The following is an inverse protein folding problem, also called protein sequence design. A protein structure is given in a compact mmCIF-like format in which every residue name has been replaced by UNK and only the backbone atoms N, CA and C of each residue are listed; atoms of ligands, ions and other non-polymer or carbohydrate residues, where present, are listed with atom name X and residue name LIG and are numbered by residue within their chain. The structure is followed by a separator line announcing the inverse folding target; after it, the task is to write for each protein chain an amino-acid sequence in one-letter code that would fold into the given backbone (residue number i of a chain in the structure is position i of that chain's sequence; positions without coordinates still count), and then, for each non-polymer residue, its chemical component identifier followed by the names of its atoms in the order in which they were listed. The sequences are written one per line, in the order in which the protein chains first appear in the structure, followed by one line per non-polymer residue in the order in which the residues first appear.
data_IF_722033310661
#
_entry.id   IF_722033310661
#
_cell.length_a   1.000
_cell.length_b   1.000
_cell.length_c   1.000
_cell.angle_alpha   90.00
_cell.angle_beta   90.00
_cell.angle_gamma   90.00
#
_symmetry.space_group_name_H-M   'P 1'
#
loop_
_entity.id
_entity.type
_entity.pdbx_description
1 polymer ?
#
# COMPACT_ATOMS: atom_id res chain seq x y z
N UNK A 1 -39.17 25.18 -74.17
CA UNK A 1 -37.33 25.38 -74.33
C UNK A 1 -37.34 23.73 -73.90
N UNK A 2 -37.34 23.08 -74.76
CA UNK A 2 -36.13 21.61 -75.29
C UNK A 2 -35.65 20.87 -73.98
N UNK A 3 -36.48 19.60 -74.02
CA UNK A 3 -36.05 18.64 -72.79
C UNK A 3 -35.38 16.97 -73.62
N UNK A 4 -34.16 17.09 -73.53
CA UNK A 4 -33.35 16.06 -74.01
C UNK A 4 -33.87 14.59 -72.49
N UNK A 5 -33.11 13.56 -72.79
CA UNK A 5 -33.37 12.27 -72.00
C UNK A 5 -31.93 11.29 -72.09
N UNK A 6 -32.65 10.29 -70.80
CA UNK A 6 -31.83 8.99 -70.38
C UNK A 6 -30.43 8.76 -70.95
N UNK A 7 -29.57 7.88 -70.61
CA UNK A 7 -29.38 6.15 -70.78
C UNK A 7 -28.92 5.62 -70.02
N UNK A 8 -29.19 4.09 -69.53
CA UNK A 8 -27.99 2.98 -69.36
C UNK A 8 -28.74 2.11 -70.09
N UNK A 9 -28.42 0.67 -70.00
CA UNK A 9 -27.43 -0.12 -69.55
C UNK A 9 -26.33 -0.57 -70.39
N UNK A 10 -25.13 -1.22 -70.50
CA UNK A 10 -25.11 -2.66 -70.25
C UNK A 10 -23.79 -3.50 -70.23
N UNK A 11 -23.46 -4.80 -69.26
CA UNK A 11 -23.54 -5.98 -69.59
C UNK A 11 -21.66 -6.47 -70.24
N UNK A 12 -21.95 -7.74 -70.25
CA UNK A 12 -20.85 -9.07 -70.09
C UNK A 12 -19.70 -9.44 -69.08
N UNK A 13 -19.43 -10.55 -69.03
CA UNK A 13 -20.45 -11.60 -69.32
C UNK A 13 -19.61 -13.03 -67.67
N UNK A 14 -18.27 -13.68 -68.03
CA UNK A 14 -18.18 -14.69 -67.71
C UNK A 14 -16.88 -15.12 -67.04
N UNK A 15 -16.27 -16.02 -66.68
CA UNK A 15 -16.69 -18.06 -66.54
C UNK A 15 -16.34 -18.25 -64.53
N UNK A 16 -17.32 -18.42 -64.23
CA UNK A 16 -17.54 -20.12 -64.46
C UNK A 16 -15.95 -21.11 -64.26
N UNK A 17 -15.77 -21.86 -63.08
CA UNK A 17 -16.51 -23.03 -62.87
C UNK A 17 -15.86 -24.03 -60.94
N UNK A 18 -17.26 -24.71 -60.63
CA UNK A 18 -16.99 -25.90 -59.62
C UNK A 18 -15.53 -26.34 -59.22
N UNK A 19 -15.39 -26.72 -58.51
CA UNK A 19 -15.26 -28.14 -57.84
C UNK A 19 -15.71 -28.65 -56.17
N UNK A 20 -16.30 -29.10 -56.24
CA UNK A 20 -16.88 -29.51 -54.51
C UNK A 20 -15.82 -30.40 -54.07
N UNK A 21 -15.33 -30.65 -52.39
CA UNK A 21 -15.31 -32.15 -52.15
C UNK A 21 -15.96 -32.34 -50.67
N UNK A 22 -16.32 -32.76 -50.19
CA UNK A 22 -16.39 -33.15 -48.69
C UNK A 22 -15.85 -34.26 -47.57
N UNK A 23 -15.59 -34.60 -46.83
CA UNK A 23 -15.91 -35.21 -45.57
C UNK A 23 -14.98 -36.83 -45.60
N UNK A 24 -14.41 -37.06 -44.38
CA UNK A 24 -14.55 -38.62 -44.29
C UNK A 24 -12.88 -39.24 -44.49
N UNK A 25 -12.35 -40.00 -43.33
CA UNK A 25 -12.12 -41.04 -42.90
C UNK A 25 -11.05 -41.36 -41.72
N UNK A 26 -11.65 -42.01 -40.54
CA UNK A 26 -11.50 -43.18 -39.87
C UNK A 26 -10.13 -43.20 -39.86
N UNK A 27 -9.19 -44.09 -38.78
CA UNK A 27 -9.52 -44.53 -37.70
C UNK A 27 -8.74 -45.59 -37.19
N UNK A 28 -7.96 -46.09 -36.01
CA UNK A 28 -7.18 -47.32 -35.59
C UNK A 28 -6.52 -46.45 -34.58
N UNK A 29 -6.38 -47.18 -33.06
CA UNK A 29 -6.34 -47.90 -32.50
C UNK A 29 -4.70 -48.30 -32.84
N UNK A 30 -3.70 -48.71 -31.47
CA UNK A 30 -4.53 -49.79 -30.11
C UNK A 30 -3.08 -49.44 -29.37
N UNK A 31 -3.16 -49.36 -28.04
CA UNK A 31 -2.72 -49.83 -26.72
C UNK A 31 -1.05 -49.81 -26.73
N UNK A 32 -0.18 -49.73 -25.97
CA UNK A 32 -0.44 -49.93 -24.62
C UNK A 32 0.46 -49.29 -23.32
N UNK A 33 0.44 -49.81 -22.45
CA UNK A 33 1.53 -49.56 -20.88
C UNK A 33 1.75 -48.59 -20.36
N UNK A 34 0.92 -48.96 -19.02
CA UNK A 34 1.73 -48.69 -18.00
C UNK A 34 1.45 -47.51 -16.43
N UNK A 35 0.94 -47.42 -15.71
CA UNK A 35 0.49 -46.73 -15.03
C UNK A 35 1.40 -46.63 -13.99
N UNK A 36 2.49 -45.65 -13.04
CA UNK A 36 3.11 -45.73 -11.89
C UNK A 36 1.92 -45.73 -11.01
N UNK A 37 2.30 -46.57 -9.78
CA UNK A 37 1.25 -47.07 -8.82
C UNK A 37 1.75 -45.86 -7.29
N UNK A 38 0.34 -45.38 -6.77
CA UNK A 38 0.68 -44.98 -5.63
C UNK A 38 1.22 -45.34 -4.36
N UNK A 39 2.14 -45.14 -3.20
CA UNK A 39 2.80 -45.67 -2.58
C UNK A 39 1.43 -45.97 -1.17
N UNK A 40 1.43 -47.19 -1.10
CA UNK A 40 0.56 -47.59 0.30
C UNK A 40 1.40 -47.19 1.71
N UNK A 41 0.63 -46.30 2.25
CA UNK A 41 1.01 -45.89 3.79
C UNK A 41 0.53 -47.13 4.81
N UNK A 42 1.31 -47.59 5.52
CA UNK A 42 0.52 -48.31 6.47
C UNK A 42 -0.01 -47.66 7.74
N UNK A 43 -1.20 -48.20 8.00
CA UNK A 43 -1.62 -47.84 9.16
C UNK A 43 -1.62 -48.36 9.97
N UNK A 44 -1.22 -48.66 11.38
CA UNK A 44 -1.23 -49.57 12.45
C UNK A 44 -2.71 -48.87 13.50
N UNK A 45 -3.45 -50.11 13.44
CA UNK A 45 -4.65 -49.63 14.30
C UNK A 45 -4.14 -49.18 15.72
N UNK A 46 -4.72 -47.77 16.11
CA UNK A 46 -5.09 -47.50 17.69
C UNK A 46 -6.02 -48.36 18.34
N UNK A 47 -5.48 -49.00 19.57
CA UNK A 47 -6.15 -50.31 20.02
C UNK A 47 -7.15 -49.28 21.30
N UNK A 48 -8.62 -49.30 21.17
CA UNK A 48 -9.24 -48.76 22.51
C UNK A 48 -9.16 -49.43 23.70
N UNK A 49 -8.44 -48.25 24.72
CA UNK A 49 -8.70 -48.87 26.14
C UNK A 49 -9.77 -48.56 26.46
N UNK A 50 -10.85 -49.81 27.17
CA UNK A 50 -11.73 -50.14 27.51
C UNK A 50 -11.76 -49.94 29.23
N UNK A 51 -11.21 -48.89 29.78
CA UNK A 51 -11.76 -48.55 30.86
C UNK A 51 -12.08 -47.15 30.97
N UNK A 52 -13.42 -47.24 32.13
CA UNK A 52 -14.14 -47.95 33.47
C UNK A 52 -14.81 -47.03 33.98
N UNK A 53 -15.75 -47.51 34.62
CA UNK A 53 -17.28 -46.15 35.13
C UNK A 53 -16.87 -45.74 36.26
N UNK A 54 -16.50 -44.37 36.36
CA UNK A 54 -17.01 -43.49 37.58
C UNK A 54 -17.21 -42.35 36.75
N UNK A 55 -18.75 -41.33 37.29
CA UNK A 55 -18.78 -39.81 36.77
C UNK A 55 -18.20 -39.37 37.71
N UNK A 56 -17.61 -37.95 38.05
CA UNK A 56 -17.67 -37.00 38.84
C UNK A 56 -18.47 -35.83 38.34
N UNK A 57 -19.12 -34.83 38.90
CA UNK A 57 -19.39 -33.66 38.33
C UNK A 57 -18.84 -32.26 39.06
N UNK A 58 -17.71 -31.99 38.03
CA UNK A 58 -16.88 -30.48 38.23
C UNK A 58 -17.62 -29.58 38.68
N UNK A 59 -18.38 -28.90 39.42
CA UNK A 59 -18.67 -27.75 39.67
C UNK A 59 -17.74 -26.62 39.77
N UNK A 60 -17.58 -25.35 39.31
CA UNK A 60 -16.31 -24.44 38.91
C UNK A 60 -16.97 -23.74 40.71
N UNK A 61 -15.89 -23.27 41.61
CA UNK A 61 -16.48 -22.94 43.05
C UNK A 61 -16.23 -21.30 42.58
N UNK A 62 -16.93 -20.61 42.72
CA UNK A 62 -16.36 -18.97 42.55
C UNK A 62 -16.04 -18.55 44.18
N UNK A 63 -14.77 -18.11 43.74
CA UNK A 63 -13.72 -17.23 44.59
C UNK A 63 -14.42 -15.92 44.52
N UNK A 64 -14.84 -15.46 45.50
CA UNK A 64 -15.34 -14.00 46.20
C UNK A 64 -14.43 -13.78 46.61
N UNK A 65 -13.77 -12.80 46.34
CA UNK A 65 -12.21 -11.44 47.18
C UNK A 65 -13.42 -10.36 47.44
N UNK A 66 -13.14 -9.99 48.88
CA UNK A 66 -14.04 -9.34 49.06
C UNK A 66 -12.41 -7.64 48.95
N UNK A 67 -13.19 -6.65 48.04
CA UNK A 67 -12.69 -5.75 47.89
C UNK A 67 -12.79 -4.52 48.93
N UNK A 68 -11.69 -3.69 49.14
CA UNK A 68 -11.50 -3.16 50.78
C UNK A 68 -11.43 -1.31 49.51
N UNK A 69 -11.63 -0.74 50.40
CA UNK A 69 -12.00 0.73 49.47
C UNK A 69 -10.49 1.79 49.23
N UNK A 70 -9.53 0.89 49.80
CA UNK A 70 -8.02 1.60 49.81
C UNK A 70 -6.93 1.68 48.19
N UNK A 71 -7.65 0.33 47.43
CA UNK A 71 -6.84 0.16 46.54
C UNK A 71 -6.98 1.27 45.17
N UNK A 72 -7.54 2.33 45.09
CA UNK A 72 -7.98 2.94 44.20
C UNK A 72 -6.84 3.87 43.71
N UNK A 73 -5.88 4.28 44.26
CA UNK A 73 -4.95 5.28 44.08
C UNK A 73 -3.28 4.44 44.13
N UNK A 74 -3.41 3.55 43.91
CA UNK A 74 -2.30 2.42 43.44
C UNK A 74 -2.16 1.83 42.29
N UNK A 75 -3.17 1.64 41.25
CA UNK A 75 -3.43 1.67 39.59
C UNK A 75 -3.45 2.49 38.65
N UNK A 76 -2.41 3.22 39.23
CA UNK A 76 -1.88 4.34 38.22
C UNK A 76 -0.51 3.02 37.77
N UNK A 77 -0.62 2.43 36.49
CA UNK A 77 -0.01 2.04 35.81
C UNK A 77 0.96 2.71 35.09
N UNK A 78 2.32 3.30 35.09
CA UNK A 78 2.64 4.32 34.13
C UNK A 78 2.29 4.24 32.90
N UNK A 79 2.76 2.77 32.64
CA UNK A 79 2.81 2.46 31.73
C UNK A 79 1.25 2.79 30.68
N UNK A 80 0.56 3.19 30.86
CA UNK A 80 -0.91 3.37 30.40
C UNK A 80 -1.39 4.83 30.45
N UNK A 81 -0.26 5.20 30.95
CA UNK A 81 -0.40 6.98 30.28
C UNK A 81 1.04 7.49 30.37
N UNK A 82 2.36 6.78 30.08
CA UNK A 82 2.68 6.65 29.35
C UNK A 82 2.69 6.86 27.84
N UNK A 83 2.79 8.20 27.10
CA UNK A 83 2.11 8.70 26.16
C UNK A 83 3.55 7.94 25.15
N UNK A 84 2.83 6.85 24.72
CA UNK A 84 3.85 5.69 23.52
C UNK A 84 4.65 6.68 23.12
N UNK A 85 6.15 6.99 23.01
CA UNK A 85 7.09 7.78 22.69
C UNK A 85 7.15 7.36 21.42
N UNK A 86 6.61 6.71 20.38
CA UNK A 86 6.44 5.74 19.28
C UNK A 86 6.39 6.73 18.44
N UNK A 87 5.48 8.03 18.59
CA UNK A 87 5.71 9.33 18.13
C UNK A 87 7.07 9.26 17.94
N UNK A 88 8.44 9.27 17.41
CA UNK A 88 9.88 9.07 16.51
C UNK A 88 9.83 10.92 16.66
N UNK A 89 10.27 11.30 17.77
CA UNK A 89 10.66 12.89 17.85
C UNK A 89 12.17 13.03 17.27
N UNK A 90 12.01 12.97 16.32
CA UNK A 90 13.08 12.79 15.32
C UNK A 90 13.31 14.20 15.31
N UNK A 91 12.96 15.25 15.95
CA UNK A 91 13.72 16.59 16.16
C UNK A 91 14.51 16.67 16.98
N UNK A 92 14.76 15.70 17.93
CA UNK A 92 15.53 15.51 19.01
C UNK A 92 16.58 14.16 18.89
N UNK A 93 16.54 13.87 17.60
CA UNK A 93 17.59 13.17 17.54
C UNK A 93 19.34 13.95 16.49
N UNK A 94 20.49 13.58 16.98
CA UNK A 94 21.44 13.59 16.18
C UNK A 94 21.50 13.50 14.96
N UNK A 95 22.03 14.42 13.88
CA UNK A 95 22.43 13.67 12.53
C UNK A 95 22.87 12.58 12.70
N UNK A 96 23.75 12.13 13.31
CA UNK A 96 24.83 10.96 13.61
C UNK A 96 23.44 9.31 13.79
N UNK A 97 22.81 9.65 14.91
CA UNK A 97 21.23 8.88 14.77
C UNK A 97 20.49 8.66 13.86
N UNK A 98 20.15 9.90 13.30
CA UNK A 98 19.01 9.71 12.11
C UNK A 98 20.05 8.78 11.02
N UNK A 99 20.79 9.35 10.64
CA UNK A 99 22.25 8.21 9.76
C UNK A 99 22.03 6.79 10.31
N UNK A 100 22.65 6.55 11.46
CA UNK A 100 22.59 4.68 11.58
C UNK A 100 20.75 4.60 11.41
N UNK A 101 19.49 5.37 12.42
CA UNK A 101 18.80 4.77 12.05
C UNK A 101 17.92 4.59 10.90
N UNK A 102 17.95 5.19 9.90
CA UNK A 102 17.20 5.67 8.69
C UNK A 102 17.91 4.99 7.39
N UNK A 103 18.96 5.55 7.53
CA UNK A 103 20.10 5.15 5.83
C UNK A 103 19.64 5.60 4.62
N UNK A 104 19.06 7.11 4.83
CA UNK A 104 18.67 7.84 3.48
C UNK A 104 19.62 9.17 3.20
N UNK A 105 20.64 8.70 3.34
CA UNK A 105 21.79 9.76 3.30
C UNK A 105 21.86 11.54 3.75
N UNK A 106 22.89 11.91 3.05
CA UNK A 106 23.19 13.55 3.76
C UNK A 106 22.47 14.41 2.34
N UNK A 107 22.14 15.86 3.02
CA UNK A 107 22.02 16.44 2.25
C UNK A 107 23.00 17.98 2.56
N UNK A 108 23.71 18.66 1.37
CA UNK A 108 24.26 19.71 1.65
C UNK A 108 23.78 21.01 1.28
N UNK A 109 23.46 21.73 2.05
CA UNK A 109 23.00 22.91 0.92
C UNK A 109 23.58 24.42 2.02
N UNK A 110 23.31 25.44 1.02
CA UNK A 110 23.89 26.83 2.06
C UNK A 110 22.34 27.88 1.90
N UNK A 111 22.55 28.69 2.86
CA UNK A 111 21.26 29.82 3.17
C UNK A 111 21.99 31.06 3.48
N UNK A 112 21.40 32.33 2.59
CA UNK A 112 21.72 33.68 3.19
C UNK A 112 20.98 34.34 3.06
N UNK A 113 20.62 35.74 3.18
CA UNK A 113 19.80 36.60 3.45
C UNK A 113 20.38 37.86 2.47
N UNK A 114 19.64 38.67 1.81
CA UNK A 114 20.28 39.75 0.73
C UNK A 114 19.60 40.76 1.43
N UNK A 115 19.78 41.57 2.88
CA UNK A 115 19.18 42.67 3.47
C UNK A 115 18.79 43.48 2.28
N UNK A 116 19.50 43.70 1.34
CA UNK A 116 19.43 45.15 0.32
C UNK A 116 18.80 44.66 -1.13
N UNK A 117 18.94 44.15 -1.33
CA UNK A 117 17.90 43.31 -2.07
C UNK A 117 16.13 42.83 -1.60
N UNK A 118 16.28 42.29 -0.53
CA UNK A 118 15.16 42.00 0.29
C UNK A 118 14.28 40.42 -0.49
N UNK A 119 15.84 39.86 -0.17
CA UNK A 119 15.68 38.00 -0.80
C UNK A 119 16.50 37.26 0.00
N UNK A 120 15.89 36.16 0.26
CA UNK A 120 16.24 34.66 1.04
C UNK A 120 16.85 34.55 -0.48
N UNK A 121 18.28 33.59 -0.75
CA UNK A 121 19.12 32.90 -1.17
C UNK A 121 19.18 31.56 -0.53
N UNK A 122 18.52 30.28 -1.53
CA UNK A 122 19.40 28.84 -0.91
C UNK A 122 19.72 28.32 -2.26
N UNK A 123 21.05 27.74 -1.88
CA UNK A 123 22.00 27.20 -2.72
C UNK A 123 21.49 25.26 -1.99
N UNK A 124 21.27 24.79 -3.12
CA UNK A 124 21.34 23.53 -2.70
C UNK A 124 22.95 23.18 -3.56
N UNK A 125 23.51 22.14 -2.95
CA UNK A 125 24.61 22.00 -3.22
C UNK A 125 25.60 20.70 -3.45
N UNK A 126 25.19 19.68 -2.98
CA UNK A 126 25.38 18.32 -3.40
C UNK A 126 24.60 17.37 -1.97
N UNK A 127 24.41 16.12 -2.26
CA UNK A 127 23.46 15.19 -1.53
C UNK A 127 24.80 13.70 -1.75
N UNK A 128 24.68 12.87 -0.66
CA UNK A 128 25.70 11.73 -0.32
C UNK A 128 25.03 10.87 0.31
N UNK A 129 25.48 9.31 -0.24
CA UNK A 129 24.84 8.41 0.38
C UNK A 129 23.44 8.04 0.45
N UNK A 130 22.77 8.19 -0.78
CA UNK A 130 21.39 7.91 -0.94
C UNK A 130 21.06 6.60 -1.12
N UNK A 131 20.13 6.38 -1.16
CA UNK A 131 19.42 4.50 -0.81
C UNK A 131 19.58 4.77 -2.63
N UNK A 132 19.57 3.33 -2.98
CA UNK A 132 19.37 3.02 -4.27
C UNK A 132 17.43 3.09 -4.58
N UNK A 133 16.53 3.14 -5.51
CA UNK A 133 15.40 3.51 -5.91
C UNK A 133 14.41 2.39 -5.12
N UNK A 134 13.55 2.77 -4.45
CA UNK A 134 12.82 1.63 -3.92
C UNK A 134 12.53 0.07 -5.12
N UNK A 135 11.78 0.28 -6.20
CA UNK A 135 11.26 -0.30 -7.00
C UNK A 135 12.37 -1.27 -7.72
N UNK A 136 13.52 -1.33 -6.71
CA UNK A 136 14.75 -1.85 -7.17
C UNK A 136 14.62 -3.88 -7.44
N UNK A 137 14.22 -4.23 -8.88
CA UNK A 137 14.00 -5.09 -9.75
C UNK A 137 15.43 -5.77 -9.61
N UNK A 138 16.22 -7.01 -8.94
CA UNK A 138 17.70 -7.45 -9.11
C UNK A 138 18.14 -7.71 -10.22
N UNK A 139 16.59 -7.88 -11.64
CA UNK A 139 16.92 -8.51 -13.15
C UNK A 139 17.07 -7.16 -13.57
N UNK A 140 16.92 -6.43 -13.00
CA UNK A 140 17.39 -4.38 -14.02
C UNK A 140 17.83 -3.86 -13.64
N UNK A 141 19.26 -3.88 -14.54
CA UNK A 141 20.32 -2.83 -14.26
C UNK A 141 20.22 -1.24 -14.23
N UNK A 142 19.22 -1.06 -14.78
CA UNK A 142 18.94 0.64 -15.29
C UNK A 142 18.53 1.13 -14.11
N UNK A 143 17.88 0.10 -13.02
CA UNK A 143 17.16 1.05 -11.98
C UNK A 143 17.77 0.50 -10.52
N UNK A 144 19.45 -0.01 -11.01
CA UNK A 144 20.48 0.51 -9.57
C UNK A 144 20.87 1.78 -9.16
N UNK A 145 20.28 3.07 -9.42
CA UNK A 145 20.72 3.96 -9.44
C UNK A 145 19.65 5.55 -9.66
N UNK A 146 19.22 5.71 -8.52
CA UNK A 146 18.21 7.11 -8.54
C UNK A 146 18.51 8.28 -9.53
N UNK A 147 17.47 9.06 -9.85
CA UNK A 147 17.72 10.34 -10.57
C UNK A 147 17.17 11.45 -9.98
N UNK A 148 18.14 11.97 -8.71
CA UNK A 148 17.60 12.72 -7.76
C UNK A 148 17.33 13.89 -8.22
N UNK A 149 16.44 14.76 -7.21
CA UNK A 149 16.13 16.43 -7.23
C UNK A 149 15.64 16.71 -5.97
N UNK A 150 16.10 18.38 -5.84
CA UNK A 150 15.64 18.62 -4.75
C UNK A 150 14.57 19.72 -4.70
N UNK A 151 13.45 19.55 -3.73
CA UNK A 151 11.89 20.16 -4.45
C UNK A 151 12.69 21.20 -2.76
N UNK A 152 12.50 22.72 -3.08
CA UNK A 152 12.63 23.29 -1.62
C UNK A 152 11.07 24.31 -1.46
N UNK A 153 10.85 24.42 -0.52
CA UNK A 153 9.52 25.28 0.08
C UNK A 153 9.75 26.24 1.67
N UNK A 154 9.16 27.11 1.73
CA UNK A 154 9.28 27.71 3.12
C UNK A 154 7.91 27.54 3.39
N UNK A 155 7.97 26.92 4.28
CA UNK A 155 6.71 26.61 5.25
C UNK A 155 6.28 27.70 6.38
N UNK A 156 5.29 28.22 6.45
CA UNK A 156 3.97 27.03 6.06
C UNK A 156 3.57 27.92 4.36
N UNK A 157 4.06 28.44 4.16
CA UNK A 157 3.79 28.38 2.42
C UNK A 157 4.34 27.37 2.00
N UNK A 158 3.43 26.60 1.37
CA UNK A 158 3.98 25.32 -0.08
C UNK A 158 3.96 26.05 -1.36
N UNK A 159 2.67 26.94 -1.77
CA UNK A 159 2.31 27.32 -3.31
C UNK A 159 3.78 27.80 -3.83
N UNK A 160 4.63 28.61 -3.37
CA UNK A 160 5.86 28.78 -3.69
C UNK A 160 7.08 28.28 -3.85
N UNK A 161 6.87 26.87 -3.69
CA UNK A 161 8.10 25.84 -4.31
C UNK A 161 9.31 26.20 -5.28
N UNK A 162 10.44 25.64 -5.31
CA UNK A 162 11.23 25.76 -5.83
C UNK A 162 11.68 24.20 -6.21
N UNK A 163 12.52 24.04 -7.57
CA UNK A 163 13.11 22.87 -7.38
C UNK A 163 14.55 22.60 -8.58
N UNK A 164 15.16 22.06 -8.29
CA UNK A 164 16.41 21.95 -9.31
C UNK A 164 16.11 21.04 -9.98
N UNK A 165 17.43 20.87 -11.29
CA UNK A 165 17.14 20.02 -12.26
C UNK A 165 17.35 18.18 -11.90
N UNK A 166 17.19 17.17 -12.69
CA UNK A 166 17.51 16.16 -12.23
C UNK A 166 18.71 15.74 -12.33
N UNK A 167 19.38 15.22 -11.66
CA UNK A 167 20.98 14.60 -11.94
C UNK A 167 20.47 12.98 -12.06
N UNK A 168 21.04 12.29 -13.35
CA UNK A 168 20.81 10.89 -13.18
C UNK A 168 21.71 10.09 -12.89
N UNK A 169 21.08 9.12 -12.24
CA UNK A 169 22.17 7.93 -12.35
C UNK A 169 23.07 7.88 -11.39
N UNK A 170 22.75 8.25 -10.21
CA UNK A 170 23.85 8.34 -8.76
C UNK A 170 22.92 9.10 -7.85
N UNK A 171 23.96 8.49 -6.67
CA UNK A 171 23.48 8.49 -5.37
C UNK A 171 24.40 9.70 -4.68
N UNK A 172 25.14 9.86 -5.22
CA UNK A 172 26.19 11.33 -4.56
C UNK A 172 25.90 12.23 -5.88
N UNK A 173 24.61 13.16 -6.04
CA UNK A 173 24.63 14.67 -7.28
C UNK A 173 25.02 15.62 -6.52
N UNK A 174 25.88 16.04 -7.38
CA UNK A 174 26.49 17.49 -7.24
C UNK A 174 24.80 17.96 -8.17
N UNK A 175 24.43 19.09 -7.25
CA UNK A 175 23.29 20.25 -7.75
C UNK A 175 23.87 21.16 -8.26
N UNK A 176 24.94 22.07 -7.24
CA UNK A 176 25.60 23.68 -7.13
C UNK A 176 24.46 24.47 -8.22
N UNK A 177 22.81 24.15 -7.45
CA UNK A 177 22.04 25.36 -8.12
C UNK A 177 21.33 26.36 -7.12
N UNK A 178 21.11 27.82 -7.26
CA UNK A 178 21.03 28.71 -6.56
C UNK A 178 19.42 29.44 -6.88
N UNK A 179 18.78 29.78 -5.98
CA UNK A 179 17.18 29.94 -5.59
C UNK A 179 16.97 31.13 -4.98
N UNK A 180 16.17 31.97 -5.40
CA UNK A 180 16.09 33.09 -4.59
C UNK A 180 14.24 33.03 -3.86
N UNK A 181 14.21 33.62 -3.21
CA UNK A 181 12.39 33.54 -2.02
C UNK A 181 12.39 35.28 -1.73
N UNK A 182 11.66 35.81 -2.58
CA UNK A 182 10.89 37.52 -2.48
C UNK A 182 10.48 37.66 -0.74
N UNK A 183 10.89 37.78 0.47
CA UNK A 183 10.51 37.38 1.13
C UNK A 183 10.79 38.65 2.21
N UNK A 184 10.11 39.24 3.14
CA UNK A 184 11.19 40.35 4.09
C UNK A 184 11.49 39.66 4.88
N UNK A 185 12.32 40.45 5.52
CA UNK A 185 13.41 39.63 6.45
C UNK A 185 13.32 38.57 7.77
N UNK A 186 12.28 39.74 8.46
CA UNK A 186 11.44 39.34 9.79
C UNK A 186 10.61 38.28 9.95
N UNK A 187 9.47 38.07 8.36
CA UNK A 187 8.91 37.04 7.70
C UNK A 187 9.81 35.90 8.16
N UNK A 188 11.04 36.11 6.86
CA UNK A 188 12.22 34.32 6.65
C UNK A 188 12.63 34.20 7.94
N UNK A 189 12.59 35.15 8.99
CA UNK A 189 13.42 34.63 10.48
C UNK A 189 12.29 33.57 10.84
N UNK A 190 10.86 33.69 10.30
CA UNK A 190 9.16 33.02 11.06
C UNK A 190 9.08 32.02 10.15
N UNK A 191 10.12 31.48 9.13
CA UNK A 191 10.18 30.66 7.96
C UNK A 191 10.32 29.11 8.62
N UNK A 192 10.36 27.81 8.03
CA UNK A 192 10.89 26.85 8.18
C UNK A 192 11.19 26.32 6.93
N UNK A 193 12.72 26.24 6.13
CA UNK A 193 13.28 25.84 5.00
C UNK A 193 12.89 24.52 5.23
N UNK A 194 12.00 24.15 3.83
CA UNK A 194 12.15 22.46 3.80
C UNK A 194 12.28 22.25 2.45
N UNK A 195 13.60 21.29 2.18
CA UNK A 195 13.85 20.55 1.20
C UNK A 195 13.49 19.00 1.32
N UNK A 196 13.16 18.59 0.35
CA UNK A 196 12.75 17.43 -0.24
C UNK A 196 13.29 16.48 -1.21
N UNK A 197 14.50 15.47 -1.08
CA UNK A 197 15.18 15.22 -2.00
C UNK A 197 13.79 13.63 -2.72
N UNK A 198 14.21 14.11 -3.72
CA UNK A 198 13.12 12.97 -4.77
C UNK A 198 13.73 12.62 -5.66
N UNK A 199 13.66 10.93 -5.70
CA UNK A 199 14.02 10.90 -7.08
C UNK A 199 12.81 10.79 -8.64
N UNK A 200 13.42 10.92 -9.31
CA UNK A 200 12.49 11.16 -10.34
C UNK A 200 12.28 9.55 -11.34
N UNK A 201 11.17 9.65 -11.77
CA UNK A 201 10.76 8.55 -12.44
C UNK A 201 10.13 8.93 -14.09
N UNK A 202 10.39 8.70 -14.93
CA UNK A 202 10.11 9.30 -16.32
C UNK A 202 8.46 8.96 -16.41
N UNK A 203 8.45 7.14 -16.13
CA UNK A 203 7.05 6.30 -16.58
C UNK A 203 6.20 6.12 -14.78
N UNK A 204 6.76 6.18 -14.10
CA UNK A 204 6.31 6.48 -12.65
C UNK A 204 6.25 7.70 -12.12
N UNK A 205 5.09 7.82 -10.70
CA UNK A 205 5.62 8.51 -9.41
C UNK A 205 6.63 8.71 -9.05
N UNK A 206 7.30 9.74 -8.98
CA UNK A 206 8.47 10.02 -8.63
C UNK A 206 8.38 9.87 -6.92
N UNK A 207 9.61 9.21 -6.38
CA UNK A 207 9.66 8.60 -4.85
C UNK A 207 10.36 9.80 -4.23
N UNK A 208 9.66 10.24 -3.09
CA UNK A 208 10.64 11.05 -1.72
C UNK A 208 11.58 10.15 -1.56
N UNK A 209 12.98 10.48 -1.30
CA UNK A 209 13.86 9.69 -0.35
C UNK A 209 13.87 9.67 0.39
N UNK A 210 14.06 11.71 1.04
CA UNK A 210 13.84 12.10 2.41
C UNK A 210 13.63 13.16 2.43
N UNK A 211 13.72 13.94 3.67
CA UNK A 211 13.93 15.35 3.70
C UNK A 211 14.50 16.24 5.03
N UNK A 212 14.61 17.37 4.81
CA UNK A 212 15.14 18.01 5.55
C UNK A 212 14.94 19.57 6.09
N UNK A 213 14.34 19.72 7.55
CA UNK A 213 13.59 20.97 7.76
C UNK A 213 14.58 21.65 8.66
N UNK A 214 14.63 23.38 8.64
CA UNK A 214 15.49 24.25 9.10
C UNK A 214 14.82 25.15 9.73
N UNK A 215 14.68 25.55 10.89
CA UNK A 215 14.41 26.75 11.66
C UNK A 215 15.38 27.95 10.86
N UNK A 216 14.30 28.97 10.25
CA UNK A 216 15.56 30.16 9.58
C UNK A 216 15.89 31.26 10.70
N UNK A 217 14.80 31.45 11.88
CA UNK A 217 15.26 31.90 13.26
C UNK A 217 16.58 31.17 14.16
N UNK A 218 16.86 30.30 14.15
CA UNK A 218 17.93 29.80 14.20
C UNK A 218 19.35 30.06 13.78
N UNK A 219 18.95 30.99 13.03
CA UNK A 219 20.37 31.07 12.21
C UNK A 219 21.03 32.13 11.76
N UNK A 220 22.26 32.85 11.82
CA UNK A 220 22.45 33.73 11.31
C UNK A 220 22.21 34.50 9.85
N UNK A 221 21.05 34.79 9.41
CA UNK A 221 20.72 34.63 8.01
C UNK A 221 21.62 35.89 7.42
N UNK A 222 22.17 37.17 7.52
CA UNK A 222 23.33 37.79 7.05
C UNK A 222 24.48 37.43 6.59
N UNK A 223 24.84 36.83 7.85
CA UNK A 223 26.58 36.22 7.80
C UNK A 223 26.06 34.92 6.83
N UNK A 224 25.05 34.48 6.83
CA UNK A 224 25.04 32.91 5.88
C UNK A 224 25.74 31.73 6.52
N UNK A 225 25.24 30.73 5.98
CA UNK A 225 26.12 29.31 6.14
C UNK A 225 25.92 28.42 5.55
N UNK A 226 26.46 27.34 5.83
CA UNK A 226 26.22 26.20 5.17
C UNK A 226 26.13 25.10 6.09
N UNK A 227 25.23 23.77 5.56
CA UNK A 227 25.13 23.10 6.37
C UNK A 227 24.99 21.64 5.79
N UNK A 228 25.46 20.33 6.56
CA UNK A 228 25.16 19.08 6.21
C UNK A 228 24.29 18.40 6.98
N UNK A 229 23.34 18.13 6.55
CA UNK A 229 22.08 17.13 7.13
C UNK A 229 21.69 15.98 6.74
N UNK A 230 21.16 14.99 8.30
CA UNK A 230 20.53 13.73 7.51
C UNK A 230 19.59 13.82 6.87
N UNK A 231 19.20 12.84 6.17
CA UNK A 231 17.96 12.69 5.89
C UNK A 231 16.71 12.08 6.63
N UNK A 232 15.96 12.97 7.03
CA UNK A 232 14.64 12.08 7.62
C UNK A 232 13.95 11.37 6.72
N UNK A 233 12.85 10.15 7.24
CA UNK A 233 12.13 9.97 6.21
C UNK A 233 11.06 10.79 6.36
N UNK A 234 10.50 10.85 4.73
CA UNK A 234 8.93 11.52 4.89
C UNK A 234 7.98 10.98 5.54
N UNK A 235 6.78 11.17 6.21
CA UNK A 235 5.58 10.72 6.43
C UNK A 235 4.58 10.62 4.92
N UNK A 236 5.01 10.74 4.07
CA UNK A 236 5.10 10.07 2.19
C UNK A 236 5.93 9.22 2.12
N UNK A 237 7.00 8.90 3.16
CA UNK A 237 7.81 7.66 2.40
C UNK A 237 6.95 6.48 2.42
N UNK A 238 5.92 6.57 3.65
CA UNK A 238 4.33 4.87 3.22
C UNK A 238 4.50 5.46 1.81
N UNK A 239 4.56 4.95 0.44
CA UNK A 239 4.26 4.91 -1.13
C UNK A 239 3.06 4.88 -0.79
N UNK A 240 2.35 6.25 -1.04
CA UNK A 240 0.90 6.28 -1.14
C UNK A 240 -0.10 4.68 -2.39
N UNK A 241 0.19 3.73 -1.75
CA UNK A 241 -0.61 2.47 -2.22
C UNK A 241 -2.25 3.06 -2.74
N UNK A 242 -2.64 3.87 -2.35
CA UNK A 242 -3.88 4.32 -2.59
C UNK A 242 -4.94 3.62 -1.41
N UNK A 243 -6.47 4.37 -1.44
CA UNK A 243 -7.02 3.92 -0.44
C UNK A 243 -8.23 3.03 -0.88
N UNK A 244 -9.08 2.19 0.26
CA UNK A 244 -9.90 1.39 -0.67
C UNK A 244 -11.38 1.52 0.25
N UNK A 245 -12.44 2.04 -0.09
CA UNK A 245 -13.65 2.18 0.72
C UNK A 245 -14.39 0.73 0.65
N UNK A 246 -14.60 -0.06 2.12
CA UNK A 246 -15.35 -1.09 2.32
C UNK A 246 -16.39 -0.91 3.23
N UNK A 247 -16.93 -1.41 2.93
CA UNK A 247 -18.68 -1.88 3.68
C UNK A 247 -18.66 -2.89 4.49
N UNK A 248 -18.72 -3.14 5.79
CA UNK A 248 -18.97 -4.44 6.49
C UNK A 248 -20.60 -4.48 7.41
N UNK A 249 -20.49 -5.93 7.25
CA UNK A 249 -22.15 -6.26 7.43
C UNK A 249 -22.10 -7.55 8.22
N UNK A 250 -22.88 -7.64 9.27
CA UNK A 250 -23.00 -8.84 10.05
C UNK A 250 -24.67 -9.27 10.01
N UNK A 251 -24.85 -10.21 9.80
CA UNK A 251 -26.30 -10.98 10.44
C UNK A 251 -26.66 -11.83 11.19
N UNK A 252 -26.60 -11.70 12.39
CA UNK A 252 -26.42 -13.31 13.28
C UNK A 252 -27.30 -14.12 13.13
N UNK A 253 -28.44 -13.78 12.95
CA UNK A 253 -30.00 -14.69 12.59
C UNK A 253 -29.54 -15.76 11.94
N UNK A 254 -28.46 -15.31 10.17
CA UNK A 254 -28.57 -16.35 9.20
C UNK A 254 -26.56 -16.23 9.47
N UNK A 255 -26.25 -16.24 10.47
CA UNK A 255 -24.79 -16.53 10.41
C UNK A 255 -23.69 -15.87 9.00
N UNK A 256 -24.15 -14.80 8.88
CA UNK A 256 -23.35 -14.07 7.27
C UNK A 256 -23.57 -12.85 7.51
N UNK A 257 -21.82 -12.70 7.60
CA UNK A 257 -20.77 -11.34 6.92
C UNK A 257 -20.75 -10.98 5.85
N UNK A 258 -21.37 -9.89 5.59
CA UNK A 258 -21.02 -9.26 3.93
C UNK A 258 -20.79 -8.12 3.74
N UNK A 259 -19.45 -7.88 2.95
CA UNK A 259 -18.50 -7.35 2.69
C UNK A 259 -18.76 -6.78 1.04
N UNK A 260 -19.02 -5.74 1.48
CA UNK A 260 -18.97 -4.54 -0.48
C UNK A 260 -17.74 -3.60 -0.42
N UNK A 261 -17.25 -4.10 -1.60
CA UNK A 261 -16.01 -3.47 -1.95
C UNK A 261 -16.51 -2.78 -3.15
N UNK A 262 -16.53 -1.01 -2.38
CA UNK A 262 -17.27 -0.35 -3.01
C UNK A 262 -16.37 0.80 -4.48
N UNK A 263 -15.07 1.21 -4.07
CA UNK A 263 -14.20 1.54 -4.85
C UNK A 263 -12.99 2.03 -4.12
N UNK A 264 -11.98 1.84 -4.74
CA UNK A 264 -10.41 2.60 -3.91
C UNK A 264 -10.32 3.99 -5.11
N UNK A 265 -9.51 4.52 -4.52
CA UNK A 265 -8.70 5.98 -5.11
C UNK A 265 -7.19 5.75 -4.88
N UNK A 266 -6.60 6.56 -6.18
CA UNK A 266 -5.35 7.29 -5.95
C UNK A 266 -4.33 5.84 -6.03
N UNK A 267 -4.62 4.78 -6.40
CA UNK A 267 -3.97 3.51 -6.19
C UNK A 267 -2.77 3.37 -6.57
N UNK A 268 -1.58 2.65 -6.49
CA UNK A 268 -0.50 3.11 -7.55
C UNK A 268 -0.48 1.90 -8.39
N UNK A 269 0.06 2.62 -9.50
CA UNK A 269 -0.30 2.37 -10.82
C UNK A 269 1.42 1.44 -11.49
N UNK A 270 0.69 -0.07 -11.10
CA UNK A 270 1.96 -0.86 -11.49
C UNK A 270 2.17 -0.91 -13.15
N UNK A 271 1.10 -1.03 -14.00
CA UNK A 271 1.67 -1.12 -15.77
C UNK A 271 2.09 0.89 -16.14
N UNK A 272 2.94 0.67 -16.48
CA UNK A 272 2.75 2.65 -17.13
C UNK A 272 2.76 2.82 -18.77
N UNK A 273 2.29 1.96 -19.48
CA UNK A 273 2.36 1.51 -20.37
C UNK A 273 1.02 1.31 -21.02
N UNK A 274 -0.08 1.05 -20.42
CA UNK A 274 -1.39 0.53 -20.68
C UNK A 274 -2.77 1.58 -19.81
N UNK A 275 -1.71 1.59 -18.22
CA UNK A 275 -3.07 1.70 -17.43
C UNK A 275 -2.81 0.66 -16.12
N UNK A 276 -3.22 0.73 -15.11
CA UNK A 276 -3.38 -0.15 -14.28
C UNK A 276 -4.73 -0.78 -14.14
N UNK A 277 -4.95 -2.62 -14.44
CA UNK A 277 -6.56 -3.23 -14.41
C UNK A 277 -6.55 -3.22 -13.26
N UNK A 278 -6.58 -2.92 -12.26
CA UNK A 278 -7.04 -3.10 -10.89
C UNK A 278 -8.44 -3.99 -10.01
N UNK A 279 -7.94 -5.33 -9.42
CA UNK A 279 -8.95 -5.56 -8.95
C UNK A 279 -8.66 -6.55 -7.30
N UNK A 280 -9.46 -6.34 -6.82
CA UNK A 280 -9.75 -6.87 -5.18
C UNK A 280 -9.62 -8.16 -4.87
N UNK A 281 -8.69 -9.11 -4.08
CA UNK A 281 -8.83 -10.06 -3.54
C UNK A 281 -9.37 -10.27 -2.19
N UNK A 282 -10.30 -10.70 -1.68
CA UNK A 282 -10.94 -10.30 -0.57
C UNK A 282 -11.28 -12.47 0.14
N UNK A 283 -9.78 -12.40 1.14
CA UNK A 283 -9.74 -13.65 1.93
C UNK A 283 -10.11 -13.75 3.33
N UNK A 284 -10.95 -14.86 3.50
CA UNK A 284 -11.29 -15.08 4.69
C UNK A 284 -10.45 -16.17 5.48
N UNK A 285 -9.83 -15.30 6.42
CA UNK A 285 -8.71 -16.43 7.20
C UNK A 285 -9.65 -16.45 8.61
N UNK A 286 -9.67 -17.56 9.33
CA UNK A 286 -10.22 -17.89 10.23
C UNK A 286 -9.18 -18.88 11.03
N UNK A 287 -8.91 -18.44 12.69
CA UNK A 287 -8.12 -18.15 13.25
C UNK A 287 -6.11 -18.10 12.57
N UNK A 288 -5.63 -19.20 12.11
CA UNK A 288 -4.61 -18.85 10.88
C UNK A 288 -4.64 -20.17 9.99
N UNK A 289 -5.69 -19.73 9.43
CA UNK A 289 -5.71 -21.14 8.05
C UNK A 289 -6.82 -20.26 7.10
N UNK A 290 -6.62 -20.28 6.12
CA UNK A 290 -7.42 -19.52 4.94
C UNK A 290 -8.82 -20.24 4.35
N UNK A 291 -9.80 -19.61 4.76
CA UNK A 291 -10.61 -20.65 4.51
C UNK A 291 -11.44 -20.06 3.10
N UNK A 292 -11.80 -19.13 2.89
CA UNK A 292 -12.17 -18.85 1.66
C UNK A 292 -11.85 -17.64 0.83
N UNK A 293 -11.62 -17.74 -0.81
CA UNK A 293 -11.07 -16.49 -1.27
C UNK A 293 -12.21 -16.22 -2.27
N UNK A 294 -12.29 -14.90 -2.56
CA UNK A 294 -13.10 -14.66 -3.41
C UNK A 294 -12.48 -12.89 -4.33
N UNK A 295 -13.17 -12.73 -5.11
CA UNK A 295 -11.94 -11.74 -5.98
C UNK A 295 -13.68 -10.46 -6.78
N UNK A 296 -12.98 -9.47 -6.99
CA UNK A 296 -13.88 -8.68 -7.64
C UNK A 296 -13.95 -8.74 -9.11
N UNK A 297 -14.45 -8.12 -10.04
CA UNK A 297 -14.54 -7.74 -11.33
C UNK A 297 -12.72 -6.63 -11.32
N UNK A 298 -12.42 -7.29 -12.74
CA UNK A 298 -11.40 -6.09 -13.28
C UNK A 298 -11.72 -4.97 -13.92
N UNK A 299 -11.24 -3.63 -13.31
CA UNK A 299 -11.98 -2.53 -13.94
C UNK A 299 -10.38 -2.16 -14.58
N UNK A 300 -10.64 -1.75 -15.95
CA UNK A 300 -9.41 -1.24 -16.87
C UNK A 300 -9.01 -0.20 -17.03
N UNK A 301 -7.83 0.20 -17.38
CA UNK A 301 -7.08 1.78 -17.17
C UNK A 301 -7.45 2.24 -16.30
N UNK A 302 -7.52 1.88 -15.20
CA UNK A 302 -7.52 2.74 -13.89
C UNK A 302 -7.01 3.07 -12.75
N UNK A 303 -6.91 3.82 -11.84
CA UNK A 303 -6.37 3.99 -10.43
C UNK A 303 -7.05 4.73 -9.44
N UNK A 304 -8.55 4.89 -10.17
CA UNK A 304 -9.71 5.25 -9.38
C UNK A 304 -10.95 4.37 -9.48
N UNK A 305 -10.50 2.78 -8.81
CA UNK A 305 -11.35 1.77 -9.84
C UNK A 305 -12.61 2.10 -8.92
N UNK A 306 -14.41 2.05 -9.66
CA UNK A 306 -15.74 1.84 -8.71
C UNK A 306 -16.38 0.32 -9.38
N UNK A 307 -16.17 -0.53 -8.25
CA UNK A 307 -16.59 -1.55 -7.95
C UNK A 307 -17.52 -2.07 -7.72
N UNK A 308 -18.65 -1.40 -6.64
CA UNK A 308 -19.43 -1.66 -5.71
C UNK A 308 -20.05 -3.24 -5.90
N UNK A 309 -19.10 -4.00 -5.75
CA UNK A 309 -19.05 -5.28 -5.47
C UNK A 309 -19.96 -6.08 -4.30
N UNK A 310 -20.90 -6.95 -3.97
CA UNK A 310 -21.13 -7.43 -2.90
C UNK A 310 -20.77 -8.88 -2.29
N UNK A 311 -20.04 -9.30 -1.27
CA UNK A 311 -19.56 -10.49 -1.58
C UNK A 311 -19.63 -11.05 0.24
N UNK A 312 -20.99 -12.14 0.29
CA UNK A 312 -21.62 -13.08 1.54
C UNK A 312 -21.00 -14.30 2.14
N UNK A 313 -19.79 -14.29 3.28
CA UNK A 313 -19.58 -15.03 3.58
C UNK A 313 -20.43 -15.65 5.15
N UNK A 314 -20.52 -17.23 4.96
CA UNK A 314 -20.91 -17.83 6.29
C UNK A 314 -19.81 -18.28 7.16
N UNK A 315 -20.40 -17.16 8.28
CA UNK A 315 -19.57 -17.16 9.80
C UNK A 315 -20.35 -17.44 11.04
N UNK A 316 -20.42 -18.50 11.74
CA UNK A 316 -21.35 -18.31 12.91
C UNK A 316 -20.83 -17.27 14.10
N UNK A 317 -21.78 -17.04 14.46
CA UNK A 317 -21.59 -16.20 15.49
C UNK A 317 -20.55 -16.33 16.80
N UNK A 318 -19.95 -17.87 17.43
CA UNK A 318 -19.37 -17.89 17.60
C UNK A 318 -18.01 -18.10 17.48
N UNK A 319 -18.03 -18.26 15.95
CA UNK A 319 -16.20 -18.28 15.23
C UNK A 319 -15.90 -16.33 14.87
N UNK A 320 -17.17 -15.45 15.35
CA UNK A 320 -16.48 -13.84 14.92
C UNK A 320 -15.42 -13.54 15.39
N UNK A 321 -15.06 -14.15 16.35
CA UNK A 321 -13.97 -13.15 16.88
C UNK A 321 -12.50 -13.99 16.50
N UNK A 322 -12.17 -14.90 15.88
CA UNK A 322 -11.63 -15.84 15.19
C UNK A 322 -11.60 -15.72 13.72
N UNK A 323 -12.00 -14.26 13.12
CA UNK A 323 -11.93 -14.26 11.70
C UNK A 323 -10.90 -13.19 11.04
N UNK A 324 -10.67 -12.91 10.58
CA UNK A 324 -9.87 -11.79 9.83
C UNK A 324 -10.19 -12.43 8.56
N UNK A 325 -10.71 -10.55 7.66
CA UNK A 325 -10.38 -10.76 6.43
C UNK A 325 -9.49 -9.86 5.94
N UNK A 326 -8.90 -10.55 4.93
CA UNK A 326 -7.35 -10.14 4.45
C UNK A 326 -8.16 -9.37 2.82
N UNK A 327 -7.69 -7.59 2.31
CA UNK A 327 -8.18 -7.76 1.68
C UNK A 327 -6.71 -7.53 0.63
N UNK A 328 -6.47 -7.82 -0.23
CA UNK A 328 -5.62 -7.38 -1.51
C UNK A 328 -5.67 -6.90 -2.64
N UNK A 329 -5.18 -5.41 -3.34
CA UNK A 329 -5.15 -5.21 -4.04
C UNK A 329 -4.34 -5.38 -5.21
N UNK A 330 -4.47 -5.44 -6.63
CA UNK A 330 -3.50 -6.05 -7.64
C UNK A 330 -3.47 -5.16 -9.00
N UNK A 331 -3.03 -4.96 -9.24
CA UNK A 331 -3.06 -5.04 -11.19
C UNK A 331 -3.13 -6.08 -12.13
N UNK A 332 -4.20 -6.25 -12.41
CA UNK A 332 -4.13 -7.57 -13.26
C UNK A 332 -3.08 -7.14 -14.44
N UNK A 333 -2.39 -8.16 -14.81
CA UNK A 333 -1.16 -8.18 -16.62
C UNK A 333 -1.46 -9.11 -16.97
N UNK A 334 -1.88 -8.87 -18.45
CA UNK A 334 -1.97 -9.65 -19.51
C UNK A 334 -1.28 -11.02 -19.55
N UNK A 335 0.11 -10.19 -19.50
CA UNK A 335 1.53 -11.29 -19.80
C UNK A 335 2.34 -11.31 -19.20
N UNK A 336 2.13 -11.04 -17.76
CA UNK A 336 2.94 -11.64 -16.91
C UNK A 336 2.11 -12.14 -15.57
N UNK A 337 2.72 -12.03 -14.22
CA UNK A 337 2.10 -11.95 -12.84
C UNK A 337 1.17 -10.71 -12.69
N UNK A 338 0.01 -11.04 -11.80
CA UNK A 338 -0.37 -9.97 -11.50
C UNK A 338 0.75 -8.94 -10.41
N UNK A 339 0.63 -7.82 -10.70
CA UNK A 339 1.13 -6.79 -9.71
C UNK A 339 0.92 -6.58 -8.37
N UNK A 340 1.35 -7.01 -7.37
CA UNK A 340 0.97 -5.95 -5.97
C UNK A 340 0.94 -4.75 -5.79
N UNK A 341 -0.93 -4.10 -5.53
CA UNK A 341 -0.98 -2.87 -5.43
C UNK A 341 -0.44 -2.45 -3.63
N UNK A 342 -1.10 -3.26 -2.90
CA UNK A 342 -1.55 -3.07 -1.70
C UNK A 342 -2.61 -3.97 -0.92
N UNK A 343 -2.38 -3.96 0.51
CA UNK A 343 -2.85 -5.10 1.34
C UNK A 343 -3.19 -4.02 2.77
N UNK A 344 -4.38 -4.68 3.80
CA UNK A 344 -5.31 -4.50 5.01
C UNK A 344 -5.89 -5.76 5.01
N UNK A 345 -5.72 -5.60 6.64
CA UNK A 345 -6.35 -6.96 7.14
C UNK A 345 -7.71 -6.35 8.17
N UNK A 346 -8.73 -6.74 8.01
CA UNK A 346 -9.83 -5.95 9.10
C UNK A 346 -10.23 -7.42 9.67
N UNK A 347 -10.67 -7.57 10.95
CA UNK A 347 -11.15 -8.57 11.63
C UNK A 347 -10.31 -8.79 13.13
N UNK A 348 -9.79 -10.35 13.98
CA UNK A 348 -9.30 -10.21 14.78
C UNK A 348 -7.64 -9.90 14.97
N UNK A 349 -6.87 -10.07 13.53
CA UNK A 349 -5.58 -10.04 13.55
C UNK A 349 -5.42 -8.82 12.44
N UNK A 350 -6.58 -7.26 12.83
CA UNK A 350 -6.18 -6.13 12.06
C UNK A 350 -5.03 -5.32 11.99
N UNK A 351 -4.68 -4.77 11.42
CA UNK A 351 -3.26 -4.25 10.69
C UNK A 351 -3.63 -3.05 11.49
N UNK A 352 -4.35 -2.09 11.94
CA UNK A 352 -4.41 -1.60 12.86
C UNK A 352 -5.75 -0.60 13.59
N UNK A 353 -5.40 0.43 14.55
CA UNK A 353 -6.44 0.84 15.01
C UNK A 353 -7.81 1.78 13.95
N UNK A 354 -7.76 1.63 12.80
CA UNK A 354 -8.78 2.04 11.77
C UNK A 354 -9.79 0.99 11.42
N UNK A 355 -9.14 -0.12 11.32
CA UNK A 355 -9.34 -1.48 10.92
C UNK A 355 -9.70 -2.25 12.24
N UNK A 356 -9.51 -2.11 12.82
CA UNK A 356 -10.45 -2.48 14.63
C UNK A 356 -11.34 -1.71 15.07
N UNK A 357 -11.68 -0.51 14.84
CA UNK A 357 -12.37 0.09 15.29
C UNK A 357 -13.58 0.15 14.03
N UNK A 358 -13.43 -0.47 12.69
CA UNK A 358 -14.10 -0.67 11.74
C UNK A 358 -15.12 -1.91 12.14
N UNK A 359 -14.15 -3.13 12.19
CA UNK A 359 -14.67 -4.67 12.81
C UNK A 359 -15.66 -4.09 14.29
N UNK A 360 -15.07 -3.39 14.85
CA UNK A 360 -15.66 -3.20 16.27
C UNK A 360 -17.17 -2.68 16.12
N UNK A 361 -17.10 -1.30 14.90
CA UNK A 361 -18.66 -1.11 14.26
C UNK A 361 -19.14 -1.88 14.14
N UNK A 362 -18.80 -2.64 13.20
CA UNK A 362 -19.88 -3.83 12.63
C UNK A 362 -20.28 -4.67 13.24
N UNK A 363 -19.66 -4.86 14.44
CA UNK A 363 -20.04 -5.67 15.36
C UNK A 363 -21.36 -5.08 16.58
N UNK A 364 -20.71 -3.98 16.95
CA UNK A 364 -21.74 -3.65 17.48
C UNK A 364 -23.24 -2.78 16.44
N UNK A 365 -23.10 -2.45 15.96
CA UNK A 365 -24.10 -1.84 14.33
C UNK A 365 -25.01 -3.17 13.97
N UNK A 366 -26.00 -3.66 14.78
CA UNK A 366 -26.25 -5.36 14.17
C UNK A 366 -27.26 -4.63 12.78
N UNK A 367 -27.29 -5.41 11.93
CA UNK A 367 -28.25 -5.23 10.60
C UNK A 367 -28.29 -4.14 10.09
N UNK A 368 -27.09 -3.09 10.36
CA UNK A 368 -26.66 -1.93 9.57
C UNK A 368 -25.62 -1.90 8.68
N UNK A 369 -25.10 -1.81 7.26
CA UNK A 369 -23.62 -1.36 6.92
C UNK A 369 -22.79 -0.33 7.50
N UNK A 370 -21.62 -0.44 8.10
CA UNK A 370 -20.69 0.60 8.21
C UNK A 370 -19.83 0.60 7.20
N UNK A 371 -19.77 1.61 6.80
CA UNK A 371 -18.65 2.35 5.44
C UNK A 371 -17.38 3.08 6.05
N UNK A 372 -16.05 2.59 5.69
CA UNK A 372 -14.78 3.62 5.93
C UNK A 372 -13.85 2.91 4.94
N UNK A 373 -13.23 3.91 4.72
CA UNK A 373 -11.98 3.95 4.17
C UNK A 373 -10.70 3.89 4.47
N UNK A 374 -10.40 2.84 4.38
CA UNK A 374 -8.88 2.20 4.50
C UNK A 374 -7.19 2.44 3.47
N UNK A 375 -6.55 3.01 3.78
CA UNK A 375 -5.09 3.82 3.60
C UNK A 375 -4.37 1.90 3.38
N UNK A 376 -3.84 2.03 2.18
CA UNK A 376 -3.69 0.49 1.65
C UNK A 376 -2.06 0.34 2.32
N UNK A 377 -1.35 -0.68 2.93
CA UNK A 377 -0.13 -1.03 2.86
C UNK A 377 0.52 -2.02 2.44
N UNK A 378 2.03 -1.86 2.08
CA UNK A 378 2.61 -2.81 2.03
C UNK A 378 2.46 -4.47 2.36
N UNK A 379 2.36 -5.21 1.63
CA UNK A 379 2.80 -6.45 1.86
C UNK A 379 3.84 -7.16 3.81
N UNK A 380 5.05 -6.32 3.45
CA UNK A 380 5.87 -6.75 4.27
C UNK A 380 5.48 -5.98 5.72
N UNK A 381 4.89 -4.54 5.87
CA UNK A 381 4.57 -4.23 6.85
C UNK A 381 2.87 -4.91 7.40
N UNK A 382 2.05 -5.57 6.43
CA UNK A 382 0.92 -6.15 6.92
C UNK A 382 1.65 -7.80 7.84
N UNK A 383 2.47 -8.52 7.00
CA UNK A 383 3.25 -9.51 7.35
C UNK A 383 3.60 -9.38 8.57
N UNK A 384 4.28 -8.14 8.65
CA UNK A 384 5.27 -7.61 10.02
C UNK A 384 4.05 -7.54 11.59
N UNK A 385 3.02 -7.26 11.15
CA UNK A 385 1.78 -6.71 12.11
C UNK A 385 0.44 -7.18 12.48
N UNK A 386 0.51 -8.70 10.96
CA UNK A 386 -0.72 -9.30 11.12
C UNK A 386 -0.35 -10.58 11.04
N UNK A 387 -1.02 -11.69 11.23
CA UNK A 387 -0.40 -13.39 11.34
C UNK A 387 -1.49 -13.84 9.94
N UNK A 388 -2.58 -13.46 10.34
CA UNK A 388 -3.45 -13.65 9.31
C UNK A 388 -2.52 -13.13 7.82
N UNK A 389 -2.45 -12.12 7.66
CA UNK A 389 -1.70 -11.75 6.13
C UNK A 389 -0.25 -12.60 5.61
N UNK A 390 0.21 -13.71 6.68
CA UNK A 390 1.09 -14.99 5.99
C UNK A 390 0.52 -15.52 5.61
N UNK A 391 -0.79 -15.72 6.12
CA UNK A 391 -1.73 -16.98 5.24
C UNK A 391 -2.58 -16.89 4.38
N UNK A 392 -2.34 -16.13 3.43
CA UNK A 392 -2.39 -15.78 2.38
C UNK A 392 -1.61 -14.88 1.67
N UNK A 393 -0.37 -15.06 1.71
CA UNK A 393 0.71 -14.73 0.44
C UNK A 393 0.92 -15.37 -0.79
#
# INVERSE_FOLDING_TARGET
PVIPTLHSPTTVESLANNHSQMLTSRMGNLETSRRPSSPLIDIKPIEFWTIGSKKEIVQPKVFRKPYAPEDYFRKFEPRLYSVDSNSDDVDSLTDEEILSRYQLGMLHFSTQYDLLHNYLTVRVIEARDLPPPISYDGSRQDMAHSNPYVKMCLLPDQKNSRQTGVKRKTQNPVFEERYTFEVPFLETQRRTLLLTVVDFDKFSRHCVIGKVAMSLNEVDLVKGGHWWKALVPSSQNEVELGELLISLNYLPSAGRLNVDIIRAKQLLQTDMSQGSDPFVKVQLVHGLKLVKTKKTSCMKGTIDPFYNESFSFKVPSEELEDISLVYTVYGHNMKSSNDFVGRIVIGQYSTGAPESNHWRRMLSLHRTSSEQWHSLRSRAECDRVSPASLEVT
#
